data_IF_225745926998
#
_entry.id   IF_225745926998
#
_cell.length_a   1.000
_cell.length_b   1.000
_cell.length_c   1.000
_cell.angle_alpha   90.00
_cell.angle_beta   90.00
_cell.angle_gamma   90.00
#
_symmetry.space_group_name_H-M   'P 1'
#
loop_
_entity.id
_entity.type
_entity.pdbx_description
1 polymer ?
#
# COMPACT_ATOMS: atom_id res chain seq x y z
N UNK A 1 17.57 2.12 -42.28
CA UNK A 1 19.13 2.39 -42.34
C UNK A 1 18.90 3.38 -40.89
N UNK A 2 20.05 3.16 -40.30
CA UNK A 2 19.97 3.95 -38.57
C UNK A 2 21.43 4.31 -38.26
N UNK A 3 21.03 5.83 -37.57
CA UNK A 3 22.76 6.27 -37.47
C UNK A 3 23.09 4.92 -35.87
N UNK A 4 24.85 4.49 -36.39
CA UNK A 4 25.22 4.04 -35.58
C UNK A 4 25.98 4.85 -34.69
N UNK A 5 26.51 5.73 -35.21
CA UNK A 5 27.43 7.32 -34.93
C UNK A 5 26.91 8.16 -35.22
N UNK A 6 27.88 9.66 -35.46
CA UNK A 6 27.21 10.51 -36.28
C UNK A 6 28.05 11.01 -37.50
N UNK A 7 27.26 10.21 -38.28
CA UNK A 7 27.84 10.09 -40.17
C UNK A 7 27.77 8.86 -40.29
N UNK A 8 27.62 8.00 -39.27
CA UNK A 8 27.60 6.45 -40.01
C UNK A 8 26.15 6.03 -40.18
N UNK A 9 25.49 5.33 -41.47
CA UNK A 9 24.88 4.79 -40.92
C UNK A 9 24.88 3.63 -41.38
N UNK A 10 24.04 2.67 -40.50
CA UNK A 10 23.75 1.37 -40.62
C UNK A 10 22.69 0.53 -41.02
N UNK A 11 22.52 -0.98 -41.06
CA UNK A 11 20.95 -1.30 -41.40
C UNK A 11 20.78 -1.10 -39.73
N UNK A 12 19.37 -1.32 -39.92
CA UNK A 12 18.83 -2.13 -38.41
C UNK A 12 19.13 -3.60 -37.96
N UNK A 13 19.57 -4.47 -38.88
CA UNK A 13 20.39 -5.59 -38.28
C UNK A 13 21.63 -5.91 -37.85
N UNK A 14 22.44 -4.49 -38.10
CA UNK A 14 23.63 -4.64 -37.27
C UNK A 14 23.78 -4.79 -35.58
N UNK A 15 24.72 -5.90 -35.30
CA UNK A 15 24.77 -6.14 -34.11
C UNK A 15 24.84 -5.47 -33.25
N UNK A 16 25.54 -4.11 -33.45
CA UNK A 16 25.96 -2.78 -32.25
C UNK A 16 24.07 -2.47 -31.88
N UNK A 17 23.36 -1.93 -33.03
CA UNK A 17 22.29 -1.62 -33.08
C UNK A 17 20.88 -3.10 -31.56
N UNK A 18 21.48 -4.38 -32.92
CA UNK A 18 21.01 -5.03 -31.34
C UNK A 18 21.28 -5.03 -30.15
N UNK A 19 22.47 -4.80 -29.77
CA UNK A 19 23.07 -5.06 -28.56
C UNK A 19 22.45 -3.76 -28.09
N UNK A 20 22.67 -2.66 -28.19
CA UNK A 20 21.70 -0.95 -28.29
C UNK A 20 19.98 -1.47 -27.46
N UNK A 21 19.54 -2.01 -28.28
CA UNK A 21 17.97 -2.58 -27.78
C UNK A 21 18.06 -3.42 -27.43
N UNK A 22 18.90 -4.17 -26.76
CA UNK A 22 18.29 -4.97 -25.39
C UNK A 22 18.75 -4.61 -24.37
N UNK A 23 20.11 -3.64 -24.38
CA UNK A 23 20.76 -2.73 -23.15
C UNK A 23 19.17 -1.78 -22.90
N UNK A 24 18.33 -1.02 -23.64
CA UNK A 24 17.41 -0.85 -23.71
C UNK A 24 16.33 -1.00 -23.14
N UNK A 25 15.80 -2.27 -24.28
CA UNK A 25 14.82 -3.29 -23.04
C UNK A 25 15.10 -3.29 -21.80
N UNK A 26 16.44 -4.12 -21.58
CA UNK A 26 16.60 -4.18 -19.75
C UNK A 26 16.75 -3.24 -18.92
N UNK A 27 16.77 -2.00 -19.35
CA UNK A 27 16.53 -0.55 -18.11
C UNK A 27 14.99 -0.75 -18.18
N UNK A 28 14.45 -0.94 -19.29
CA UNK A 28 12.25 -0.74 -19.13
C UNK A 28 12.46 -1.75 -18.08
N UNK A 29 12.99 -3.40 -18.23
CA UNK A 29 12.72 -4.35 -16.83
C UNK A 29 12.92 -3.86 -15.56
N UNK A 30 14.24 -2.97 -15.63
CA UNK A 30 14.61 -2.50 -14.21
C UNK A 30 13.78 -1.85 -13.41
N UNK A 31 12.96 -0.62 -14.50
CA UNK A 31 11.81 0.07 -14.15
C UNK A 31 10.96 -0.87 -13.40
N UNK A 32 10.03 -1.31 -14.27
CA UNK A 32 9.55 -2.37 -13.65
C UNK A 32 9.53 -3.37 -12.26
N UNK A 33 10.77 -3.90 -12.60
CA UNK A 33 11.10 -4.09 -11.27
C UNK A 33 11.24 -3.23 -9.94
N UNK A 34 11.77 -2.35 -10.60
CA UNK A 34 11.81 -1.20 -9.05
C UNK A 34 10.13 -0.92 -8.69
N UNK A 35 8.84 -0.75 -9.55
CA UNK A 35 7.78 -0.61 -9.03
C UNK A 35 7.40 -1.72 -8.35
N UNK A 36 7.71 -3.12 -8.77
CA UNK A 36 6.79 -4.09 -8.14
C UNK A 36 7.88 -4.13 -6.66
N UNK A 37 9.08 -3.69 -6.52
CA UNK A 37 9.73 -4.27 -5.55
C UNK A 37 9.07 -3.08 -4.50
N UNK A 38 8.90 -1.36 -4.55
CA UNK A 38 8.15 -0.49 -3.95
C UNK A 38 6.29 -1.61 -3.53
N UNK A 39 6.08 -2.02 -4.59
CA UNK A 39 4.70 -2.69 -3.86
C UNK A 39 4.94 -3.80 -2.54
N UNK A 40 5.80 -4.72 -3.25
CA UNK A 40 6.65 -5.48 -2.16
C UNK A 40 6.91 -4.72 -0.55
N UNK A 41 7.54 -3.69 -0.22
CA UNK A 41 7.96 -2.95 0.42
C UNK A 41 9.48 -2.96 0.25
N UNK A 42 10.14 -3.28 -0.50
CA UNK A 42 11.44 -3.55 -0.73
C UNK A 42 12.43 -2.23 -1.25
N UNK A 43 12.11 -1.30 -0.61
CA UNK A 43 12.57 0.39 -0.88
C UNK A 43 14.04 0.11 -0.97
N UNK A 44 14.94 -0.51 -0.17
CA UNK A 44 16.50 -0.97 -0.36
C UNK A 44 16.88 -1.62 -1.43
N UNK A 45 15.69 -2.51 -2.06
CA UNK A 45 16.49 -3.12 -3.35
C UNK A 45 16.05 -2.40 -4.20
N UNK A 46 15.45 -1.25 -4.38
CA UNK A 46 14.91 -0.07 -5.22
C UNK A 46 16.09 0.46 -5.44
N UNK A 47 16.74 0.62 -4.28
CA UNK A 47 18.01 1.97 -4.20
C UNK A 47 18.90 1.02 -5.15
N UNK A 48 19.27 -0.60 -4.76
CA UNK A 48 20.28 -0.96 -5.25
C UNK A 48 20.07 -1.27 -7.11
N UNK A 49 18.54 -1.69 -7.74
CA UNK A 49 17.92 -1.32 -8.39
C UNK A 49 18.86 0.12 -9.79
N UNK A 50 18.68 1.18 -8.69
CA UNK A 50 18.78 2.53 -9.15
C UNK A 50 20.68 2.54 -9.47
N UNK A 51 20.76 2.19 -8.58
CA UNK A 51 22.67 2.07 -9.04
C UNK A 51 22.66 1.32 -10.69
N UNK A 52 22.06 -0.07 -10.55
CA UNK A 52 22.13 -0.66 -11.73
C UNK A 52 21.58 -0.30 -12.77
N UNK A 53 20.82 0.56 -12.71
CA UNK A 53 20.19 1.20 -13.86
C UNK A 53 20.88 2.49 -14.28
N UNK A 54 21.83 3.14 -13.46
CA UNK A 54 23.01 4.33 -13.98
C UNK A 54 23.83 3.53 -14.49
N UNK A 55 24.31 2.27 -13.68
CA UNK A 55 25.56 1.69 -14.54
C UNK A 55 25.17 0.73 -15.88
N UNK A 56 24.00 0.73 -16.12
CA UNK A 56 23.50 -0.08 -17.53
C UNK A 56 23.29 1.11 -18.68
N UNK A 57 23.06 2.35 -17.83
CA UNK A 57 23.17 4.20 -18.78
C UNK A 57 24.18 4.34 -19.43
N UNK A 58 25.34 4.13 -18.39
CA UNK A 58 26.88 4.22 -18.66
C UNK A 58 27.64 3.40 -19.26
N UNK A 59 27.24 2.27 -19.83
CA UNK A 59 27.19 1.31 -20.65
C UNK A 59 26.89 1.73 -22.00
N UNK A 60 25.69 2.15 -21.95
CA UNK A 60 25.31 2.32 -23.06
C UNK A 60 26.32 3.96 -23.94
N UNK A 61 26.27 4.83 -22.44
CA UNK A 61 26.82 5.81 -23.36
C UNK A 61 28.49 5.89 -23.83
N UNK A 62 29.57 5.05 -22.88
CA UNK A 62 30.90 4.73 -23.25
C UNK A 62 30.60 3.72 -24.73
N UNK A 63 29.61 2.66 -24.84
CA UNK A 63 29.75 2.58 -25.93
C UNK A 63 29.18 3.07 -27.30
N UNK A 64 28.38 4.21 -27.04
CA UNK A 64 28.06 5.07 -28.02
C UNK A 64 29.18 6.67 -28.32
N UNK A 65 30.14 6.66 -27.11
CA UNK A 65 31.09 7.34 -27.49
C UNK A 65 32.63 6.75 -27.99
N UNK A 66 32.25 5.47 -27.70
CA UNK A 66 33.60 4.22 -28.44
C UNK A 66 34.65 4.72 -27.36
N UNK A 67 34.47 4.98 -26.04
CA UNK A 67 35.34 5.50 -24.94
C UNK A 67 35.50 4.04 -24.08
N UNK A 68 36.36 3.57 -23.20
CA UNK A 68 36.30 2.47 -22.12
C UNK A 68 35.89 2.38 -21.27
N UNK A 69 35.13 1.67 -20.92
CA UNK A 69 33.91 1.66 -19.61
C UNK A 69 34.67 1.09 -18.40
N UNK A 70 34.71 2.33 -17.07
CA UNK A 70 35.57 1.93 -16.11
C UNK A 70 34.95 2.18 -15.20
N UNK A 71 35.03 0.49 -13.47
CA UNK A 71 33.53 1.03 -12.77
C UNK A 71 34.95 -0.11 -11.63
N UNK A 72 34.49 0.73 -10.41
CA UNK A 72 35.19 0.26 -9.37
C UNK A 72 34.20 -0.31 -8.16
N UNK A 73 32.95 -0.32 -8.43
CA UNK A 73 31.71 -0.95 -7.25
C UNK A 73 30.83 -0.61 -7.87
N UNK A 74 30.21 -1.81 -7.68
CA UNK A 74 28.66 -1.78 -8.09
C UNK A 74 28.04 -2.79 -6.81
N UNK A 75 26.56 -2.28 -6.12
CA UNK A 75 26.04 -2.95 -5.53
C UNK A 75 26.73 -3.05 -4.05
N UNK A 76 27.80 -1.60 -3.75
CA UNK A 76 28.18 -1.77 -2.28
C UNK A 76 29.57 -2.87 -2.93
N UNK A 77 30.27 -3.43 -3.84
CA UNK A 77 31.35 -4.51 -4.29
C UNK A 77 32.12 -4.19 -5.72
N UNK A 78 33.36 -4.73 -5.09
CA UNK A 78 34.28 -4.82 -6.11
C UNK A 78 33.91 -6.15 -7.38
N UNK A 79 34.68 -5.71 -8.61
CA UNK A 79 34.69 -7.14 -9.22
C UNK A 79 34.63 -8.43 -8.58
N UNK A 80 35.61 -8.54 -8.27
CA UNK A 80 36.09 -9.66 -7.68
C UNK A 80 35.14 -9.91 -6.50
N UNK A 81 34.45 -9.29 -5.79
CA UNK A 81 33.81 -9.43 -4.62
C UNK A 81 32.72 -10.00 -5.16
N UNK A 82 31.74 -9.05 -6.17
CA UNK A 82 31.04 -10.00 -6.68
C UNK A 82 30.95 -11.28 -7.11
N UNK A 83 32.27 -11.68 -7.60
CA UNK A 83 32.64 -12.72 -8.05
C UNK A 83 31.93 -13.50 -6.64
N UNK A 84 33.40 -13.42 -5.78
CA UNK A 84 33.52 -14.69 -4.59
C UNK A 84 32.57 -14.84 -3.97
N UNK A 85 31.66 -13.91 -3.92
CA UNK A 85 30.12 -13.66 -3.03
C UNK A 85 29.29 -14.52 -3.97
N UNK A 86 28.90 -14.48 -5.32
CA UNK A 86 28.25 -15.42 -6.16
C UNK A 86 28.83 -16.85 -6.72
N UNK A 87 29.80 -17.09 -6.40
CA UNK A 87 30.59 -18.61 -6.30
C UNK A 87 30.24 -19.02 -5.57
N UNK A 88 30.58 -18.46 -3.93
CA UNK A 88 30.20 -19.38 -2.46
C UNK A 88 28.56 -18.41 -1.56
N UNK A 89 27.81 -18.62 -2.74
CA UNK A 89 26.36 -18.13 -1.66
C UNK A 89 26.05 -18.32 -0.03
N UNK A 90 26.48 -19.76 0.10
CA UNK A 90 26.32 -21.01 1.30
C UNK A 90 27.48 -20.12 2.48
N UNK A 91 28.24 -19.56 1.72
CA UNK A 91 29.58 -18.81 3.33
C UNK A 91 29.01 -17.69 3.20
N UNK A 92 28.45 -16.95 2.10
CA UNK A 92 27.47 -15.55 2.19
C UNK A 92 26.67 -15.12 2.99
N UNK A 93 25.57 -16.05 2.01
CA UNK A 93 23.85 -15.83 2.62
C UNK A 93 23.45 -17.13 3.46
N UNK A 94 23.96 -17.91 3.80
CA UNK A 94 23.70 -19.30 4.50
C UNK A 94 22.26 -20.00 2.92
N UNK A 95 22.62 -19.64 1.92
CA UNK A 95 21.57 -20.49 0.85
C UNK A 95 22.41 -21.18 -0.17
N UNK A 96 21.72 -22.65 -0.21
CA UNK A 96 22.03 -23.44 -1.06
C UNK A 96 21.98 -23.34 -2.89
N UNK A 97 22.71 -23.41 -3.40
CA UNK A 97 22.61 -23.38 -4.86
C UNK A 97 21.55 -24.56 -5.30
N UNK A 98 20.63 -23.88 -5.82
CA UNK A 98 19.02 -25.07 -5.39
C UNK A 98 18.47 -24.28 -6.91
N UNK A 99 17.81 -24.78 -7.93
CA UNK A 99 17.21 -24.71 -8.57
C UNK A 99 15.88 -23.23 -8.33
N UNK A 100 15.71 -22.54 -9.36
CA UNK A 100 14.32 -21.38 -9.12
C UNK A 100 12.76 -22.39 -8.65
N UNK A 101 12.46 -21.78 -7.48
CA UNK A 101 10.83 -22.47 -7.49
C UNK A 101 10.34 -21.09 -6.73
N UNK A 102 8.77 -21.45 -6.52
CA UNK A 102 7.65 -20.39 -6.82
C UNK A 102 7.92 -20.26 -5.32
N UNK A 103 8.36 -21.18 -4.33
CA UNK A 103 8.32 -20.68 -3.29
C UNK A 103 9.06 -19.73 -2.58
N UNK A 104 10.18 -19.47 -3.46
CA UNK A 104 11.02 -18.04 -3.31
C UNK A 104 10.33 -17.43 -3.15
N UNK A 105 9.32 -16.90 -3.61
CA UNK A 105 8.48 -15.31 -3.67
C UNK A 105 8.92 -14.60 -4.42
N UNK A 106 7.51 -13.79 -5.12
CA UNK A 106 7.99 -12.85 -6.26
C UNK A 106 9.12 -12.03 -6.65
N UNK A 107 9.54 -11.28 -5.50
CA UNK A 107 11.10 -10.51 -5.68
C UNK A 107 12.08 -11.27 -5.81
N UNK A 108 12.59 -12.33 -6.05
CA UNK A 108 13.17 -13.43 -6.34
C UNK A 108 13.60 -14.09 -7.67
N UNK A 109 12.27 -14.40 -7.78
CA UNK A 109 11.71 -14.47 -9.34
C UNK A 109 12.40 -13.58 -10.09
N UNK A 110 11.77 -12.15 -9.97
CA UNK A 110 12.10 -10.87 -10.40
C UNK A 110 13.42 -10.75 -10.44
N UNK A 111 14.26 -11.02 -10.14
CA UNK A 111 16.04 -11.32 -9.49
C UNK A 111 16.52 -11.71 -10.62
N UNK A 112 16.02 -12.88 -10.31
CA UNK A 112 16.74 -13.92 -11.16
C UNK A 112 16.07 -13.74 -13.09
N UNK A 113 14.66 -13.16 -13.25
CA UNK A 113 14.61 -12.95 -13.99
C UNK A 113 15.66 -11.73 -14.69
N UNK A 114 15.65 -10.36 -14.38
CA UNK A 114 16.72 -9.57 -14.77
C UNK A 114 18.16 -9.90 -15.38
N UNK A 115 18.38 -11.20 -14.19
CA UNK A 115 19.94 -12.10 -14.09
C UNK A 115 19.72 -12.70 -15.29
N UNK A 116 18.65 -13.37 -15.72
CA UNK A 116 19.00 -14.29 -17.19
C UNK A 116 18.77 -13.08 -18.00
N UNK A 117 18.15 -11.83 -18.19
CA UNK A 117 18.12 -10.75 -18.88
C UNK A 117 19.58 -9.91 -19.05
N UNK A 118 19.73 -9.48 -18.14
CA UNK A 118 21.04 -9.19 -18.70
C UNK A 118 22.48 -10.19 -19.07
N UNK A 119 22.16 -11.56 -18.88
CA UNK A 119 22.96 -12.53 -19.53
C UNK A 119 22.44 -12.21 -20.84
N UNK A 120 21.22 -11.79 -21.25
CA UNK A 120 20.75 -12.17 -22.66
C UNK A 120 21.63 -10.68 -23.26
N UNK A 121 21.61 -9.53 -22.58
CA UNK A 121 22.66 -8.57 -23.25
C UNK A 121 23.84 -9.19 -23.46
N UNK A 122 24.57 -9.61 -22.38
CA UNK A 122 25.70 -9.64 -22.45
C UNK A 122 25.92 -11.16 -23.97
N UNK A 123 25.31 -12.08 -24.06
CA UNK A 123 25.30 -12.62 -25.41
C UNK A 123 25.48 -11.19 -26.60
N UNK A 124 24.42 -10.28 -26.76
CA UNK A 124 23.85 -9.50 -27.55
C UNK A 124 25.63 -8.59 -27.79
N UNK A 125 26.00 -8.28 -26.66
CA UNK A 125 27.25 -7.44 -26.57
C UNK A 125 28.79 -8.15 -27.07
N UNK A 126 28.55 -10.00 -26.92
CA UNK A 126 29.68 -10.87 -27.50
C UNK A 126 28.65 -10.81 -28.95
N UNK A 127 27.94 -10.46 -29.71
CA UNK A 127 27.87 -10.56 -30.89
C UNK A 127 28.25 -9.82 -31.49
N UNK A 128 28.09 -8.01 -30.88
CA UNK A 128 28.46 -7.00 -31.69
C UNK A 128 29.85 -6.35 -31.51
N UNK A 129 30.59 -7.24 -30.80
CA UNK A 129 32.13 -6.65 -30.52
C UNK A 129 33.36 -8.12 -30.21
N UNK A 130 32.42 -8.93 -30.77
CA UNK A 130 33.88 -10.33 -30.63
C UNK A 130 33.70 -10.86 -31.97
N UNK A 131 34.68 -11.01 -32.77
CA UNK A 131 35.14 -11.56 -34.02
C UNK A 131 34.69 -13.02 -34.04
N UNK A 132 34.73 -14.11 -35.71
CA UNK A 132 34.79 -15.45 -35.40
C UNK A 132 35.74 -15.76 -34.87
N UNK A 133 37.39 -15.11 -34.49
CA UNK A 133 38.14 -15.76 -34.28
C UNK A 133 38.14 -15.24 -32.60
N UNK A 134 37.05 -14.79 -32.23
CA UNK A 134 36.74 -14.95 -30.74
C UNK A 134 37.96 -13.58 -29.84
N UNK A 135 38.41 -12.63 -31.08
CA UNK A 135 39.03 -11.63 -30.09
C UNK A 135 37.71 -10.37 -29.96
N UNK A 136 37.94 -9.61 -29.38
CA UNK A 136 36.55 -8.76 -28.28
C UNK A 136 37.28 -7.52 -28.27
N UNK A 137 36.65 -6.28 -29.43
CA UNK A 137 36.74 -5.10 -29.12
C UNK A 137 36.56 -4.41 -28.05
N UNK A 138 35.63 -5.10 -27.16
CA UNK A 138 35.29 -4.03 -25.79
C UNK A 138 35.12 -5.16 -25.27
N UNK A 139 36.31 -5.61 -24.54
CA UNK A 139 36.16 -6.01 -23.41
C UNK A 139 35.60 -5.58 -22.01
N UNK A 140 36.05 -5.11 -21.66
CA UNK A 140 35.44 -3.78 -20.68
C UNK A 140 34.09 -4.50 -20.20
N UNK A 141 33.12 -3.75 -21.60
CA UNK A 141 31.72 -4.07 -21.72
C UNK A 141 31.10 -4.87 -21.25
N UNK A 142 31.94 -6.15 -21.82
CA UNK A 142 31.22 -7.76 -21.62
C UNK A 142 31.88 -7.91 -19.88
N UNK A 143 33.20 -8.00 -19.55
CA UNK A 143 33.12 -8.09 -18.12
C UNK A 143 32.38 -7.14 -17.48
N UNK A 144 31.82 -5.78 -17.54
CA UNK A 144 30.98 -5.97 -16.61
C UNK A 144 29.63 -6.14 -17.00
N UNK A 145 28.72 -6.34 -17.90
CA UNK A 145 28.16 -7.19 -18.24
C UNK A 145 27.83 -8.80 -17.31
N UNK A 146 29.31 -9.50 -17.41
CA UNK A 146 28.99 -10.53 -16.70
C UNK A 146 29.25 -10.15 -15.22
N UNK A 147 29.74 -9.12 -14.42
CA UNK A 147 29.47 -9.03 -13.36
C UNK A 147 28.20 -8.37 -13.04
N UNK A 148 27.59 -7.90 -13.60
CA UNK A 148 26.27 -7.62 -13.76
C UNK A 148 25.16 -8.62 -13.19
N UNK A 149 25.35 -9.36 -13.68
CA UNK A 149 24.91 -10.96 -13.65
C UNK A 149 25.07 -11.63 -12.47
N UNK A 150 26.41 -11.48 -12.06
CA UNK A 150 26.47 -11.51 -10.65
C UNK A 150 25.94 -10.74 -9.38
N UNK A 151 25.81 -9.77 -9.46
CA UNK A 151 25.30 -8.91 -8.53
C UNK A 151 23.68 -8.78 -8.73
N UNK A 152 22.78 -9.39 -9.60
CA UNK A 152 21.72 -9.89 -9.66
C UNK A 152 21.30 -11.10 -8.50
N UNK A 153 22.63 -12.09 -8.71
CA UNK A 153 22.22 -13.54 -8.09
C UNK A 153 22.61 -13.19 -6.99
N UNK A 154 23.42 -12.13 -6.53
CA UNK A 154 23.72 -11.85 -4.64
C UNK A 154 22.47 -11.25 -4.22
N UNK A 155 21.76 -10.09 -4.83
CA UNK A 155 20.46 -9.58 -4.63
C UNK A 155 19.43 -11.15 -4.18
N UNK A 156 19.29 -11.81 -5.26
CA UNK A 156 18.43 -12.97 -5.15
C UNK A 156 18.82 -13.70 -4.27
N UNK A 157 20.11 -14.01 -3.88
CA UNK A 157 20.51 -14.81 -2.86
C UNK A 157 20.30 -13.88 -1.43
N UNK A 158 20.70 -12.50 -1.26
CA UNK A 158 20.13 -11.92 -0.01
C UNK A 158 18.99 -12.13 0.64
N UNK A 159 18.43 -11.90 -0.61
CA UNK A 159 16.50 -12.03 -0.31
C UNK A 159 16.22 -13.28 -0.07
N UNK A 160 16.95 -14.32 -0.24
CA UNK A 160 16.81 -15.61 0.46
C UNK A 160 16.64 -16.47 1.57
N UNK A 161 18.11 -15.43 1.96
CA UNK A 161 18.94 -15.45 2.70
C UNK A 161 18.26 -14.72 4.06
N UNK A 162 17.90 -14.07 3.89
CA UNK A 162 17.24 -13.44 5.11
C UNK A 162 15.79 -14.47 5.99
N UNK A 163 16.42 -14.37 7.12
CA UNK A 163 16.21 -15.24 8.36
C UNK A 163 14.63 -14.79 8.32
N UNK A 164 13.19 -15.37 8.75
CA UNK A 164 11.97 -15.35 8.76
C UNK A 164 11.78 -14.33 9.72
N UNK A 165 13.11 -13.36 10.43
CA UNK A 165 12.74 -12.67 11.40
C UNK A 165 12.38 -11.12 10.89
N UNK A 166 12.47 -10.64 9.38
CA UNK A 166 12.52 -9.41 8.80
C UNK A 166 10.91 -9.99 7.93
N UNK A 167 10.07 -10.40 8.31
CA UNK A 167 8.47 -9.67 7.70
C UNK A 167 8.26 -8.95 8.52
N UNK A 168 8.57 -7.32 7.64
CA UNK A 168 7.47 -6.75 8.77
C UNK A 168 6.60 -6.59 8.98
N UNK A 169 6.35 -6.62 10.32
CA UNK A 169 5.38 -7.60 10.86
C UNK A 169 3.47 -7.02 9.95
N UNK A 170 2.95 -7.92 10.08
CA UNK A 170 1.77 -7.01 9.18
C UNK A 170 1.02 -6.10 10.01
N UNK A 171 0.50 -5.09 9.09
CA UNK A 171 -0.19 -3.89 9.62
C UNK A 171 -1.30 -4.48 9.88
N UNK A 172 -1.38 -4.85 11.30
CA UNK A 172 -2.74 -5.75 11.81
C UNK A 172 -3.75 -4.69 12.50
N UNK A 173 -4.73 -4.27 12.45
CA UNK A 173 -6.18 -3.50 13.30
C UNK A 173 -6.69 -4.48 13.53
N UNK A 174 -7.08 -3.52 14.92
CA UNK A 174 -9.00 -4.42 15.29
C UNK A 174 -10.02 -3.78 15.07
N UNK A 175 -11.23 -3.95 14.33
CA UNK A 175 -12.09 -3.83 13.70
C UNK A 175 -13.66 -3.48 14.88
N UNK A 176 -13.42 -2.16 15.60
CA UNK A 176 -14.82 -1.36 15.90
C UNK A 176 -15.64 -1.83 14.69
N UNK A 177 -17.61 -2.35 15.39
CA UNK A 177 -18.22 -2.18 14.85
C UNK A 177 -19.04 -1.65 15.10
N UNK A 178 -19.78 0.09 14.20
CA UNK A 178 -20.36 1.29 14.26
C UNK A 178 -21.89 0.35 14.06
N UNK A 179 -22.86 0.32 15.03
CA UNK A 179 -24.20 -0.06 15.07
C UNK A 179 -24.71 1.37 14.86
N UNK A 180 -26.39 1.70 14.35
CA UNK A 180 -26.95 2.84 14.45
C UNK A 180 -26.78 3.34 15.66
N UNK A 181 -26.44 5.56 15.46
CA UNK A 181 -26.33 5.91 16.36
C UNK A 181 -26.16 7.43 16.41
N UNK A 182 -26.40 8.23 17.51
CA UNK A 182 -26.12 9.51 16.85
C UNK A 182 -25.83 10.22 18.18
N UNK A 183 -24.79 11.31 17.70
CA UNK A 183 -24.26 12.67 18.30
C UNK A 183 -25.34 13.45 18.36
N UNK A 184 -25.52 14.48 19.75
CA UNK A 184 -26.44 15.29 19.50
C UNK A 184 -25.99 16.82 19.94
N UNK A 185 -26.74 17.91 19.83
CA UNK A 185 -26.10 19.25 20.01
C UNK A 185 -26.58 19.54 21.40
N UNK A 186 -26.05 20.71 21.68
CA UNK A 186 -26.51 20.73 23.50
C UNK A 186 -28.00 21.29 23.39
N UNK A 187 -28.40 21.91 21.88
CA UNK A 187 -30.00 22.57 22.15
C UNK A 187 -30.90 21.64 21.49
N UNK A 188 -30.21 20.83 20.94
CA UNK A 188 -31.39 19.39 20.72
C UNK A 188 -30.87 18.37 22.16
N UNK A 189 -29.74 18.26 22.44
CA UNK A 189 -30.29 17.34 23.53
C UNK A 189 -31.68 18.02 24.70
N UNK A 190 -31.39 19.29 24.94
CA UNK A 190 -32.31 19.68 25.87
C UNK A 190 -33.77 19.82 25.12
N UNK A 191 -34.07 19.79 24.14
CA UNK A 191 -35.10 19.89 23.51
C UNK A 191 -35.69 18.22 23.44
N UNK A 192 -34.79 17.58 23.72
CA UNK A 192 -35.85 16.31 23.77
C UNK A 192 -35.35 15.14 24.53
N UNK A 193 -34.81 15.72 25.69
CA UNK A 193 -34.62 15.16 27.69
C UNK A 193 -34.99 16.11 28.53
N UNK A 194 -34.72 17.49 28.04
CA UNK A 194 -35.06 18.86 28.85
C UNK A 194 -34.01 19.78 29.10
N UNK A 195 -34.24 20.71 29.72
CA UNK A 195 -33.32 21.76 30.07
C UNK A 195 -32.11 21.33 31.41
N UNK A 196 -30.45 21.47 30.69
CA UNK A 196 -29.41 21.23 31.55
C UNK A 196 -29.40 19.76 31.66
N UNK A 197 -30.15 18.98 30.80
CA UNK A 197 -29.99 17.38 30.98
C UNK A 197 -28.06 17.10 30.41
N UNK A 198 -27.78 15.49 31.91
CA UNK A 198 -26.74 15.14 31.33
C UNK A 198 -26.74 13.85 30.99
N UNK A 199 -26.03 13.64 29.90
CA UNK A 199 -26.16 12.34 29.30
C UNK A 199 -25.22 11.57 30.44
N UNK A 200 -26.45 10.03 30.61
CA UNK A 200 -25.72 9.13 31.82
C UNK A 200 -24.79 7.66 30.84
N UNK A 201 -23.46 8.18 31.40
CA UNK A 201 -22.40 7.08 30.86
C UNK A 201 -22.68 5.42 30.81
N UNK A 202 -22.83 5.22 29.36
CA UNK A 202 -22.97 3.05 30.11
C UNK A 202 -22.05 2.63 30.09
N UNK A 203 -21.28 3.34 28.66
CA UNK A 203 -19.91 2.17 28.82
C UNK A 203 -19.04 2.96 27.70
N UNK A 204 -18.07 3.55 28.36
CA UNK A 204 -16.57 3.79 27.17
C UNK A 204 -16.30 3.32 26.23
N UNK A 205 -16.18 4.24 24.97
CA UNK A 205 -15.63 3.32 23.71
C UNK A 205 -14.12 3.34 23.57
N UNK A 206 -13.83 3.17 22.37
CA UNK A 206 -12.39 2.54 21.99
C UNK A 206 -11.32 4.08 22.04
N UNK A 207 -12.12 5.26 21.45
CA UNK A 207 -12.04 6.41 21.22
C UNK A 207 -11.96 7.25 22.43
N UNK A 208 -10.89 7.73 23.34
CA UNK A 208 -10.48 8.81 24.70
C UNK A 208 -11.89 9.92 24.78
N UNK A 209 -12.25 9.40 25.46
CA UNK A 209 -13.42 10.14 26.10
C UNK A 209 -14.80 10.70 25.33
N UNK A 210 -14.79 9.78 24.44
CA UNK A 210 -16.14 8.86 23.65
C UNK A 210 -17.08 8.17 24.41
N UNK A 211 -17.92 8.00 24.86
CA UNK A 211 -19.23 6.97 25.42
C UNK A 211 -20.66 6.35 24.81
N UNK A 212 -21.02 5.77 24.78
CA UNK A 212 -22.05 4.93 24.71
C UNK A 212 -23.12 5.35 25.91
N UNK A 213 -24.17 6.44 25.40
CA UNK A 213 -25.17 6.69 26.68
C UNK A 213 -25.76 6.45 27.02
N UNK A 214 -26.71 5.91 28.04
CA UNK A 214 -27.84 5.43 28.89
C UNK A 214 -29.07 5.40 28.13
N UNK A 215 -29.08 7.21 27.24
CA UNK A 215 -30.49 7.15 26.70
C UNK A 215 -30.38 6.56 25.09
N UNK A 216 -31.69 6.56 24.29
CA UNK A 216 -31.87 6.38 23.34
C UNK A 216 -32.59 7.32 22.75
N UNK A 217 -32.38 7.56 21.14
CA UNK A 217 -33.76 7.84 20.34
C UNK A 217 -34.46 7.51 19.71
N UNK A 218 -35.78 7.76 19.03
CA UNK A 218 -36.57 6.87 17.66
C UNK A 218 -35.59 8.21 16.91
N UNK A 219 -35.96 8.01 15.59
CA UNK A 219 -35.46 8.30 13.98
C UNK A 219 -35.94 8.39 13.63
N UNK A 220 -36.93 8.99 12.73
CA UNK A 220 -38.69 8.93 11.83
C UNK A 220 -38.29 9.44 10.56
N UNK A 221 -37.68 8.70 9.77
CA UNK A 221 -38.08 8.98 8.38
C UNK A 221 -39.72 9.09 7.24
N UNK A 222 -39.44 9.29 6.24
CA UNK A 222 -40.71 9.32 5.72
C UNK A 222 -41.40 7.72 5.50
N UNK A 223 -40.85 6.63 5.28
CA UNK A 223 -41.16 5.63 5.42
C UNK A 223 -41.50 4.42 6.71
N UNK A 224 -40.71 5.12 8.04
CA UNK A 224 -40.91 4.03 9.03
C UNK A 224 -39.80 4.77 9.95
N UNK A 225 -39.66 3.78 11.05
CA UNK A 225 -38.77 4.56 12.24
C UNK A 225 -37.94 3.50 12.47
N UNK A 226 -36.84 4.09 13.01
CA UNK A 226 -35.58 3.54 14.09
C UNK A 226 -35.48 3.83 15.99
N UNK A 227 -36.41 2.95 16.50
CA UNK A 227 -36.42 2.88 18.04
C UNK A 227 -35.26 2.54 18.41
N UNK A 228 -34.75 3.15 19.59
CA UNK A 228 -33.81 2.28 20.62
C UNK A 228 -32.24 2.92 20.00
N UNK A 229 -32.30 4.31 19.18
CA UNK A 229 -30.55 4.34 18.24
C UNK A 229 -30.12 5.28 19.78
N UNK A 230 -29.20 4.59 20.21
CA UNK A 230 -28.02 5.01 20.80
C UNK A 230 -27.70 6.33 21.11
N UNK A 231 -27.53 7.27 22.00
CA UNK A 231 -26.44 8.32 21.88
C UNK A 231 -25.32 8.00 22.67
N UNK A 232 -24.64 8.65 21.30
CA UNK A 232 -22.87 8.83 21.63
C UNK A 232 -22.27 10.08 22.06
N UNK A 233 -21.75 10.12 23.08
CA UNK A 233 -21.48 10.93 24.10
C UNK A 233 -20.11 11.50 24.16
N UNK A 234 -18.98 12.60 24.19
CA UNK A 234 -19.93 13.68 24.53
C UNK A 234 -20.68 14.32 23.37
N UNK A 235 -21.59 15.39 24.20
CA UNK A 235 -21.95 16.39 22.74
C UNK A 235 -21.31 17.19 21.87
N UNK A 236 -21.49 17.04 21.22
CA UNK A 236 -20.83 18.04 19.72
C UNK A 236 -21.50 19.23 19.61
N UNK A 237 -20.82 20.13 18.52
CA UNK A 237 -21.22 21.18 17.80
C UNK A 237 -22.60 20.84 16.96
N UNK A 238 -22.82 19.79 16.43
CA UNK A 238 -23.56 19.69 15.80
C UNK A 238 -24.35 17.77 15.71
N UNK A 239 -25.55 17.96 16.03
CA UNK A 239 -26.07 16.57 15.49
C UNK A 239 -25.77 16.07 14.36
N UNK A 240 -25.61 14.70 14.67
CA UNK A 240 -25.49 14.00 13.53
C UNK A 240 -25.67 12.43 13.61
N UNK A 241 -26.58 11.80 12.80
CA UNK A 241 -27.35 10.22 13.15
C UNK A 241 -26.19 9.64 11.87
N UNK A 242 -25.83 8.76 12.82
CA UNK A 242 -24.70 7.49 11.73
C UNK A 242 -25.87 6.27 11.84
N UNK A 243 -25.70 5.90 10.44
CA UNK A 243 -26.98 4.90 9.97
C UNK A 243 -26.38 4.11 9.05
N UNK A 244 -27.27 2.62 9.34
CA UNK A 244 -26.39 1.71 7.58
C UNK A 244 -27.15 1.86 6.50
N UNK A 245 -26.74 1.38 5.29
CA UNK A 245 -27.59 1.70 4.31
C UNK A 245 -28.98 1.19 4.09
N UNK A 246 -28.93 -0.17 4.43
CA UNK A 246 -30.12 -1.01 5.28
C UNK A 246 -30.99 0.04 5.94
N UNK A 247 -30.56 0.52 6.92
CA UNK A 247 -31.28 1.72 7.68
C UNK A 247 -32.00 2.60 7.11
N UNK A 248 -31.40 3.36 6.54
CA UNK A 248 -31.83 4.44 4.73
C UNK A 248 -32.83 3.57 4.30
N UNK A 249 -33.38 2.92 3.82
CA UNK A 249 -34.21 2.04 3.09
C UNK A 249 -35.55 1.65 4.18
N UNK A 250 -35.52 1.24 5.57
CA UNK A 250 -36.53 1.64 6.47
C UNK A 250 -37.45 2.90 6.58
N UNK A 251 -35.81 3.33 6.67
CA UNK A 251 -36.06 5.00 6.72
C UNK A 251 -37.11 5.53 5.91
N UNK A 252 -36.52 5.26 4.93
CA UNK A 252 -37.19 5.94 3.29
C UNK A 252 -36.43 7.08 2.67
N UNK A 253 -35.10 7.14 3.67
CA UNK A 253 -34.52 8.12 2.74
C UNK A 253 -33.06 8.01 2.31
N UNK A 254 -32.88 8.43 1.30
CA UNK A 254 -31.48 8.25 0.09
C UNK A 254 -30.70 7.75 1.31
N UNK A 255 -29.55 6.98 1.02
CA UNK A 255 -28.05 7.09 1.95
C UNK A 255 -27.15 7.79 0.83
N UNK A 256 -26.96 8.59 2.17
CA UNK A 256 -25.68 9.66 1.54
C UNK A 256 -24.35 8.84 2.14
N UNK A 257 -23.35 8.84 1.76
CA UNK A 257 -21.88 7.90 2.46
C UNK A 257 -21.15 9.16 2.62
N UNK A 258 -20.73 9.63 3.96
CA UNK A 258 -20.01 10.65 4.50
C UNK A 258 -19.21 10.31 5.44
N UNK A 259 -17.95 10.81 5.87
CA UNK A 259 -16.91 11.20 6.40
C UNK A 259 -17.71 12.00 7.95
N UNK A 260 -17.35 11.53 9.09
CA UNK A 260 -17.98 12.24 10.15
C UNK A 260 -17.99 13.68 10.07
N UNK A 261 -18.73 14.66 10.20
CA UNK A 261 -18.76 16.15 9.91
C UNK A 261 -18.68 16.86 8.60
N UNK A 262 -18.89 15.89 7.72
CA UNK A 262 -19.32 16.25 6.60
C UNK A 262 -20.66 16.59 6.15
N UNK A 263 -21.65 17.60 6.86
CA UNK A 263 -23.06 17.43 6.71
C UNK A 263 -23.58 17.77 5.54
N UNK A 264 -22.68 18.20 4.56
CA UNK A 264 -23.24 18.99 3.61
C UNK A 264 -23.68 18.03 2.10
N UNK A 265 -25.07 18.51 2.05
CA UNK A 265 -26.02 17.21 0.87
C UNK A 265 -26.33 16.04 1.79
N UNK A 266 -26.58 15.76 2.80
CA UNK A 266 -26.63 15.12 3.70
C UNK A 266 -28.71 14.64 4.03
N UNK A 267 -29.51 13.63 4.15
CA UNK A 267 -30.74 14.27 4.58
C UNK A 267 -30.97 14.31 6.11
N UNK A 268 -32.06 15.28 6.01
CA UNK A 268 -32.34 14.93 7.48
C UNK A 268 -33.60 14.04 7.24
N UNK A 269 -34.02 14.36 9.31
CA UNK A 269 -35.26 13.73 9.77
C UNK A 269 -35.75 14.11 10.31
N UNK A 270 -36.90 13.44 11.56
CA UNK A 270 -36.90 13.80 13.15
C UNK A 270 -36.69 12.58 13.86
N UNK A 271 -36.39 13.53 14.79
CA UNK A 271 -36.10 12.84 15.88
C UNK A 271 -36.82 13.11 17.02
N UNK A 272 -37.24 11.78 17.82
CA UNK A 272 -37.70 11.93 18.89
C UNK A 272 -37.38 11.62 20.47
N UNK A 273 -37.01 12.18 21.13
CA UNK A 273 -37.13 11.96 22.93
C UNK A 273 -38.34 12.02 23.76
N UNK A 274 -37.95 11.54 25.26
CA UNK A 274 -38.39 11.73 26.03
C UNK A 274 -39.82 12.74 26.55
N UNK A 275 -38.96 13.83 25.58
CA UNK A 275 -39.57 15.70 26.15
C UNK A 275 -40.11 15.96 24.91
N UNK A 276 -39.60 15.59 23.97
CA UNK A 276 -40.00 16.64 22.83
C UNK A 276 -39.24 15.63 21.47
N UNK A 277 -39.53 16.56 20.40
CA UNK A 277 -39.06 16.46 19.29
C UNK A 277 -38.38 17.53 18.03
N UNK A 278 -37.00 17.07 17.28
CA UNK A 278 -36.15 17.49 16.36
C UNK A 278 -36.64 17.27 15.24
N UNK A 279 -36.52 18.41 14.49
CA UNK A 279 -36.23 18.02 12.81
C UNK A 279 -35.23 18.80 12.28
N UNK A 280 -34.11 17.53 12.09
CA UNK A 280 -33.24 17.88 11.41
C UNK A 280 -33.10 17.72 10.01
N UNK A 281 -32.34 19.33 9.40
CA UNK A 281 -32.65 19.50 7.93
C UNK A 281 -31.73 18.82 7.58
N UNK A 282 -30.15 18.43 7.81
CA UNK A 282 -29.25 17.90 7.81
C UNK A 282 -28.24 17.32 8.72
N UNK A 283 -27.96 16.65 8.19
CA UNK A 283 -26.46 15.33 9.56
C UNK A 283 -27.07 14.05 9.64
N UNK A 284 -27.77 13.60 8.20
CA UNK A 284 -28.25 11.84 8.67
C UNK A 284 -27.29 11.20 7.85
N UNK A 285 -26.28 9.87 8.18
CA UNK A 285 -24.90 9.70 6.81
C UNK A 285 -25.11 8.24 7.53
N UNK A 286 -24.88 7.34 6.36
CA UNK A 286 -24.24 6.29 6.32
C UNK A 286 -22.61 6.45 6.48
N UNK A 287 -22.01 6.17 7.83
CA UNK A 287 -20.30 6.73 7.95
C UNK A 287 -19.69 5.91 7.12
N UNK A 288 -18.56 6.57 6.57
CA UNK A 288 -17.55 5.78 5.81
C UNK A 288 -16.32 5.47 6.58
N UNK A 289 -16.39 4.27 6.03
CA UNK A 289 -15.13 3.25 6.83
C UNK A 289 -13.59 4.39 6.96
N UNK A 290 -13.11 3.65 8.18
CA UNK A 290 -12.21 4.59 8.57
C UNK A 290 -11.46 4.25 9.76
N UNK A 291 -9.94 4.27 9.71
CA UNK A 291 -8.90 4.06 10.72
C UNK A 291 -8.56 5.20 11.23
N UNK A 292 -8.68 5.07 12.77
CA UNK A 292 -8.09 6.04 13.73
C UNK A 292 -6.90 5.72 13.60
N UNK A 293 -5.33 6.49 13.75
CA UNK A 293 -4.19 6.34 14.40
C UNK A 293 -3.82 7.69 15.19
N UNK A 294 -2.87 6.89 16.23
CA UNK A 294 -1.55 8.53 16.77
C UNK A 294 -0.89 8.42 15.95
N UNK A 295 -0.29 9.94 15.89
CA UNK A 295 1.02 10.33 15.15
C UNK A 295 2.61 9.15 15.23
N UNK A 296 2.41 8.39 16.24
CA UNK A 296 3.65 7.40 15.99
C UNK A 296 3.23 6.22 15.61
N UNK A 297 1.97 5.70 15.42
CA UNK A 297 1.17 4.92 14.77
C UNK A 297 1.36 5.22 13.09
N UNK A 298 0.72 6.38 12.81
CA UNK A 298 1.16 6.67 11.78
C UNK A 298 2.21 6.91 10.77
N UNK A 299 3.11 7.38 11.10
CA UNK A 299 4.55 6.81 10.98
C UNK A 299 5.03 5.60 10.59
N UNK A 300 4.57 4.85 11.96
CA UNK A 300 5.29 3.19 11.56
C UNK A 300 4.93 2.78 10.22
N UNK A 301 3.47 3.30 10.32
CA UNK A 301 2.80 2.58 8.99
C UNK A 301 2.59 3.75 8.17
N UNK A 302 3.54 4.46 8.22
CA UNK A 302 4.22 5.61 6.72
C UNK A 302 2.71 6.00 6.12
N UNK A 303 2.03 6.41 7.00
CA UNK A 303 0.52 6.78 6.25
C UNK A 303 0.25 8.58 6.88
N UNK A 304 -0.72 9.43 6.17
CA UNK A 304 -0.77 10.57 6.49
C UNK A 304 -2.09 10.73 6.91
N UNK A 305 -2.81 11.54 7.80
CA UNK A 305 -3.71 12.45 7.47
C UNK A 305 -3.99 12.44 6.50
N UNK A 306 -5.63 11.67 6.02
CA UNK A 306 -6.31 12.16 4.78
C UNK A 306 -6.15 11.24 4.08
N UNK A 307 -5.01 10.15 3.80
CA UNK A 307 -4.44 8.62 2.76
C UNK A 307 -5.90 7.68 2.80
N UNK A 308 -6.01 7.51 1.64
CA UNK A 308 -6.76 6.62 1.48
C UNK A 308 -6.20 5.02 1.19
N UNK A 309 -6.45 4.08 1.89
CA UNK A 309 -5.95 2.93 1.92
C UNK A 309 -6.74 1.73 1.59
N UNK A 310 -6.50 0.48 1.25
CA UNK A 310 -6.68 -0.67 1.40
C UNK A 310 -6.64 -1.84 2.17
N UNK A 311 -7.33 -2.33 2.96
CA UNK A 311 -7.50 -2.95 3.86
C UNK A 311 -8.43 -4.25 3.32
N UNK A 312 -7.17 -5.44 3.83
CA UNK A 312 -7.72 -6.90 3.85
C UNK A 312 -7.95 -7.34 5.40
N UNK A 313 -9.68 -7.47 4.78
CA UNK A 313 -10.32 -8.14 5.92
C UNK A 313 -10.09 -9.86 6.24
N UNK A 314 -9.63 -10.23 7.51
CA UNK A 314 -8.98 -11.62 7.39
C UNK A 314 -10.31 -12.06 8.25
N UNK A 315 -11.29 -12.79 7.70
CA UNK A 315 -12.23 -13.54 8.23
C UNK A 315 -12.66 -14.54 8.01
N UNK A 316 -14.02 -15.04 7.86
CA UNK A 316 -14.28 -16.28 7.43
C UNK A 316 -15.42 -15.94 5.90
N UNK A 317 -15.61 -14.50 5.77
CA UNK A 317 -15.72 -14.12 4.72
C UNK A 317 -14.99 -13.11 3.84
N UNK A 318 -13.74 -13.35 3.65
CA UNK A 318 -12.84 -12.27 3.17
C UNK A 318 -12.79 -11.14 2.68
N UNK A 319 -12.42 -10.37 2.20
CA UNK A 319 -12.82 -9.03 1.57
C UNK A 319 -11.41 -8.22 1.35
N UNK A 320 -11.55 -7.59 0.68
CA UNK A 320 -10.69 -5.98 0.62
C UNK A 320 -11.35 -5.15 0.41
N UNK A 321 -11.70 -3.90 1.27
CA UNK A 321 -11.68 -2.78 1.51
C UNK A 321 -11.18 -1.60 0.77
N UNK A 322 -11.44 -1.01 0.05
CA UNK A 322 -10.80 -0.38 -0.50
C UNK A 322 -11.13 1.35 -0.15
N UNK A 323 -10.74 2.41 -0.32
CA UNK A 323 -11.18 3.55 0.00
C UNK A 323 -11.06 4.04 1.69
N UNK A 324 -10.49 3.36 2.22
CA UNK A 324 -9.99 3.35 3.69
C UNK A 324 -9.66 4.65 4.44
N UNK A 325 -10.63 5.74 5.01
CA UNK A 325 -9.94 7.14 5.35
C UNK A 325 -9.07 6.70 6.73
N UNK A 326 -7.76 7.07 6.50
CA UNK A 326 -6.99 7.55 7.35
C UNK A 326 -6.85 8.68 8.10
N UNK A 327 -7.38 9.07 9.42
CA UNK A 327 -7.66 9.89 10.32
C UNK A 327 -6.31 10.12 11.18
N UNK A 328 -5.58 11.26 11.42
CA UNK A 328 -4.58 10.94 12.34
C UNK A 328 -4.83 12.18 13.60
N UNK A 329 -5.04 11.63 15.06
CA UNK A 329 -4.91 12.65 15.78
C UNK A 329 -3.71 11.94 16.71
N UNK A 330 -3.21 12.75 17.75
CA UNK A 330 -2.14 12.30 18.62
C UNK A 330 -3.26 11.98 20.15
N UNK A 331 -4.29 11.80 20.33
CA UNK A 331 -5.36 11.27 20.85
C UNK A 331 -6.09 10.27 20.77
N UNK A 332 -6.03 9.90 19.30
CA UNK A 332 -6.57 8.73 18.79
C UNK A 332 -5.77 7.05 19.68
N UNK A 333 -6.85 6.36 19.63
CA UNK A 333 -6.74 4.98 19.79
C UNK A 333 -6.78 4.06 18.14
N UNK A 334 -5.96 3.17 18.16
CA UNK A 334 -5.75 2.94 16.55
C UNK A 334 -6.59 1.85 16.88
N UNK A 335 -8.06 2.09 15.71
CA UNK A 335 -8.82 1.30 15.33
C UNK A 335 -9.49 1.10 14.10
N UNK A 336 -10.05 -0.07 12.97
CA UNK A 336 -10.31 0.68 11.94
C UNK A 336 -12.19 0.68 12.52
N UNK A 337 -13.19 1.53 12.27
CA UNK A 337 -14.34 1.27 12.33
C UNK A 337 -15.28 1.36 11.15
N UNK A 338 -16.42 0.54 11.01
CA UNK A 338 -17.09 -0.17 9.83
C UNK A 338 -18.60 -0.38 10.45
N UNK A 339 -19.50 0.25 9.55
CA UNK A 339 -20.73 -0.50 9.75
C UNK A 339 -21.08 -1.32 9.85
N UNK A 340 -22.50 -1.83 10.74
CA UNK A 340 -22.87 -3.21 10.69
C UNK A 340 -23.33 -3.29 9.23
N UNK A 341 -23.46 -3.32 8.05
CA UNK A 341 -23.78 -3.80 7.16
C UNK A 341 -21.91 -4.63 6.65
N UNK A 342 -21.08 -3.41 6.68
CA UNK A 342 -19.56 -3.84 6.00
C UNK A 342 -19.63 -4.91 6.92
N UNK A 343 -19.49 -4.81 8.05
CA UNK A 343 -19.13 -6.02 9.26
C UNK A 343 -19.56 -7.54 9.14
N UNK A 344 -21.12 -7.43 8.56
CA UNK A 344 -21.89 -8.44 8.24
C UNK A 344 -21.62 -9.20 6.98
N UNK A 345 -21.20 -8.38 5.83
CA UNK A 345 -21.09 -8.67 5.07
C UNK A 345 -19.71 -9.20 5.22
N UNK A 346 -18.61 -9.01 5.32
CA UNK A 346 -17.54 -9.87 5.93
C UNK A 346 -17.69 -11.00 7.03
N UNK A 347 -18.53 -10.84 8.00
CA UNK A 347 -19.15 -12.00 9.00
C UNK A 347 -17.93 -11.61 9.87
N UNK A 348 -17.73 -10.42 10.71
CA UNK A 348 -16.85 -10.02 11.19
C UNK A 348 -16.68 -10.61 12.30
N UNK A 349 -16.31 -11.21 13.85
CA UNK A 349 -16.20 -11.92 14.85
C UNK A 349 -15.37 -10.88 15.54
N UNK A 350 -15.34 -11.97 16.78
CA UNK A 350 -14.31 -11.04 17.82
C UNK A 350 -12.71 -11.39 17.72
N UNK A 351 -12.14 -12.57 16.68
CA UNK A 351 -10.96 -12.97 16.17
C UNK A 351 -10.63 -11.92 15.00
N UNK A 352 -11.60 -11.64 14.28
CA UNK A 352 -10.75 -11.02 12.60
C UNK A 352 -10.40 -9.73 12.82
N UNK A 353 -9.40 -9.09 12.35
CA UNK A 353 -8.74 -8.48 12.03
C UNK A 353 -8.39 -8.17 10.83
N UNK A 354 -8.24 -6.24 10.82
CA UNK A 354 -7.67 -5.53 9.20
C UNK A 354 -6.61 -6.35 9.10
N UNK A 355 -5.63 -5.91 7.97
CA UNK A 355 -4.29 -6.03 7.29
C UNK A 355 -4.83 -5.02 6.59
N UNK A 356 -3.45 -3.89 6.62
CA UNK A 356 -3.28 -2.63 5.54
C UNK A 356 -2.66 -3.71 4.68
N UNK A 357 -2.80 -3.31 3.74
CA UNK A 357 -2.65 -3.38 2.07
C UNK A 357 -1.99 -2.50 1.74
N UNK A 358 -0.30 -2.23 1.12
CA UNK A 358 0.17 -1.23 1.07
C UNK A 358 -0.62 -0.13 0.20
N UNK A 359 0.17 1.10 0.35
CA UNK A 359 -1.24 2.36 -0.55
C UNK A 359 -0.37 2.60 -1.61
#
# INVERSE_FOLDING_TARGET
>A
MTHLHQGALVTKTHPVIAYRGQLDLFQCELVEAQVLFIQEGEEGLVARLEEIATFARELMVHEVKETPFQWEILIGHTPEELRERSHHPKKYFGVEHTPLSYTHGLVVAKLQHLRAKSREVELYANRAFTNESGECTRTDLIQALNRLSSAFYILACEVRGRKNDEKKPEKRISIGISNRHIHLSEDDLFALFGENYVLTVQKELSQPGQFAAQETVTLVGPKGSLEKVRILGPMRKSTQAEISATDCYKLGIKPVIRDSGQHDGTPGLEIVGPQGRVTLESGVMVASRHIHLNLQEAAEWTVNDGDRVRVQIQSKRPMILEDVLIRVNEHYHKEMHLDLDEANAALIDGQTHGVLMGV
#
